data_IF_280030953908
#
_entry.id   IF_280030953908
#
_cell.length_a   1.000
_cell.length_b   1.000
_cell.length_c   1.000
_cell.angle_alpha   90.00
_cell.angle_beta   90.00
_cell.angle_gamma   90.00
#
_symmetry.space_group_name_H-M   'P 1'
#
loop_
_entity.id
_entity.type
_entity.pdbx_description
1 polymer ?
#
# COMPACT_ATOMS: atom_id res chain seq x y z
N UNK A 1 26.63 -13.63 52.84
CA UNK A 1 25.54 -12.97 52.94
C UNK A 1 25.17 -12.15 51.57
N UNK A 2 25.22 -12.64 50.53
CA UNK A 2 24.90 -12.40 49.23
C UNK A 2 23.79 -12.89 48.26
N UNK A 3 22.06 -12.42 48.23
CA UNK A 3 21.97 -13.49 47.68
C UNK A 3 21.55 -12.84 46.00
N UNK A 4 21.52 -13.38 45.40
CA UNK A 4 21.30 -13.02 43.99
C UNK A 4 19.74 -13.49 43.66
N UNK A 5 18.91 -13.06 42.72
CA UNK A 5 17.79 -12.65 42.56
C UNK A 5 17.98 -13.15 41.00
N UNK A 6 17.75 -14.90 40.49
CA UNK A 6 17.75 -14.90 39.31
C UNK A 6 16.06 -14.84 39.11
N UNK A 7 16.26 -14.00 37.81
CA UNK A 7 14.68 -13.78 37.11
C UNK A 7 14.36 -14.75 36.60
N UNK A 8 13.29 -15.63 36.69
CA UNK A 8 12.90 -16.35 35.86
C UNK A 8 11.88 -15.38 34.54
N UNK A 9 12.53 -15.57 33.22
CA UNK A 9 12.24 -15.71 32.35
C UNK A 9 12.18 -16.97 31.58
N UNK A 10 11.23 -17.28 31.66
CA UNK A 10 10.07 -19.08 30.78
C UNK A 10 11.20 -18.80 29.62
N UNK A 11 12.16 -19.08 28.82
CA UNK A 11 12.06 -20.08 27.79
C UNK A 11 11.23 -21.04 28.08
N UNK A 12 10.07 -20.86 26.93
CA UNK A 12 9.35 -22.40 26.73
C UNK A 12 10.55 -23.61 26.00
N UNK A 13 10.82 -24.46 26.76
CA UNK A 13 11.45 -25.27 25.63
C UNK A 13 11.24 -25.87 25.04
N UNK A 14 10.92 -25.56 23.73
CA UNK A 14 10.66 -25.94 22.09
C UNK A 14 11.71 -26.97 21.01
N UNK A 15 13.14 -27.08 21.98
CA UNK A 15 13.85 -27.70 21.22
C UNK A 15 14.34 -29.24 22.09
N UNK A 16 13.84 -29.65 22.73
CA UNK A 16 13.88 -31.49 23.00
C UNK A 16 12.89 -32.29 21.37
N UNK A 17 13.68 -33.29 20.65
CA UNK A 17 12.98 -34.34 20.08
C UNK A 17 12.46 -35.30 21.04
N UNK A 18 10.99 -35.34 20.82
CA UNK A 18 10.17 -36.33 21.59
C UNK A 18 10.94 -37.98 21.51
N UNK A 19 11.47 -38.24 20.48
CA UNK A 19 12.46 -39.22 20.87
C UNK A 19 13.60 -39.64 22.07
N UNK A 20 13.59 -38.71 22.54
CA UNK A 20 14.30 -39.11 24.03
C UNK A 20 13.29 -39.64 24.99
N UNK A 21 12.16 -39.90 24.95
CA UNK A 21 11.25 -40.60 25.63
C UNK A 21 11.83 -42.14 25.87
N UNK A 22 11.72 -42.72 27.27
CA UNK A 22 11.23 -44.44 26.91
C UNK A 22 10.56 -44.54 26.89
N UNK A 23 10.24 -45.96 25.94
CA UNK A 23 9.10 -46.13 25.16
C UNK A 23 7.62 -46.15 26.20
N UNK A 24 6.47 -46.45 25.78
CA UNK A 24 5.28 -46.49 26.24
C UNK A 24 5.42 -47.61 27.44
N UNK A 25 5.03 -47.62 28.42
CA UNK A 25 4.84 -48.71 29.43
C UNK A 25 3.90 -49.93 28.66
N UNK A 26 3.96 -50.82 28.89
CA UNK A 26 2.76 -52.25 28.69
C UNK A 26 1.66 -51.81 29.31
N UNK A 27 1.22 -51.03 30.20
CA UNK A 27 -0.20 -50.84 30.15
C UNK A 27 -0.50 -49.78 29.55
N UNK A 28 0.31 -49.00 29.18
CA UNK A 28 -0.28 -47.59 28.11
C UNK A 28 -0.76 -48.27 26.70
N UNK A 29 0.18 -48.98 26.44
CA UNK A 29 -0.38 -49.64 25.25
C UNK A 29 -1.46 -50.91 25.28
N UNK A 30 -1.86 -51.18 26.42
CA UNK A 30 -2.95 -52.07 26.75
C UNK A 30 -4.42 -50.89 26.98
N UNK A 31 -4.22 -49.60 27.22
CA UNK A 31 -5.04 -49.01 27.58
C UNK A 31 -5.32 -48.24 26.09
N UNK A 32 -4.15 -47.90 24.99
CA UNK A 32 -4.32 -47.57 24.02
C UNK A 32 -5.49 -48.54 23.23
N UNK A 33 -4.86 -49.26 23.51
CA UNK A 33 -5.35 -50.77 22.40
C UNK A 33 -6.63 -50.97 22.68
N UNK A 34 -7.17 -50.85 24.08
CA UNK A 34 -8.96 -50.90 24.52
C UNK A 34 -9.75 -49.83 23.54
N UNK A 35 -8.89 -48.86 23.86
CA UNK A 35 -9.38 -47.43 23.44
C UNK A 35 -9.51 -47.26 21.33
N UNK A 36 -8.93 -48.13 21.00
CA UNK A 36 -9.21 -48.29 19.62
C UNK A 36 -9.83 -49.10 19.37
N UNK A 37 -10.01 -50.35 20.07
CA UNK A 37 -10.93 -51.45 19.74
C UNK A 37 -12.19 -51.51 20.36
N UNK A 38 -12.78 -49.84 21.07
CA UNK A 38 -13.79 -49.71 21.59
C UNK A 38 -14.49 -48.63 20.33
N UNK A 39 -13.74 -48.20 19.87
CA UNK A 39 -13.94 -47.49 18.57
C UNK A 39 -14.25 -48.19 17.39
N UNK A 40 -14.02 -49.30 17.36
CA UNK A 40 -13.89 -50.73 16.35
C UNK A 40 -12.74 -50.63 14.96
N UNK A 41 -11.33 -49.64 15.82
CA UNK A 41 -10.78 -49.74 15.04
C UNK A 41 -9.54 -50.91 14.75
N UNK A 42 -9.73 -51.93 15.50
CA UNK A 42 -9.30 -52.95 15.62
C UNK A 42 -9.17 -54.11 14.38
N UNK A 43 -10.25 -53.79 13.41
CA UNK A 43 -10.71 -54.45 12.04
C UNK A 43 -10.08 -53.18 10.63
N UNK A 44 -9.46 -52.09 11.11
CA UNK A 44 -9.92 -50.98 10.19
C UNK A 44 -8.45 -51.08 9.71
N UNK A 45 -7.19 -51.23 10.62
CA UNK A 45 -5.71 -51.08 10.18
C UNK A 45 -5.03 -52.23 10.06
N UNK A 46 -4.08 -52.41 9.05
CA UNK A 46 -3.36 -53.24 8.82
C UNK A 46 -2.11 -53.48 10.17
N UNK A 47 -1.70 -54.83 10.11
CA UNK A 47 -0.81 -54.38 11.69
C UNK A 47 0.33 -53.30 12.05
N UNK A 48 0.44 -52.67 11.20
CA UNK A 48 1.57 -51.69 11.27
C UNK A 48 1.19 -50.42 11.81
N UNK A 49 0.37 -49.94 10.66
CA UNK A 49 -0.92 -48.88 11.02
C UNK A 49 -1.67 -49.24 12.78
N UNK A 50 -1.88 -50.14 13.00
CA UNK A 50 -3.06 -50.63 14.48
C UNK A 50 -1.68 -50.40 15.25
N UNK A 51 -0.66 -50.84 15.42
CA UNK A 51 0.66 -50.58 15.82
C UNK A 51 1.19 -49.49 16.28
N UNK A 52 1.17 -48.30 15.39
CA UNK A 52 1.52 -46.81 15.18
C UNK A 52 0.64 -46.11 15.65
N UNK A 53 -0.82 -46.17 15.36
CA UNK A 53 -1.63 -45.62 16.34
C UNK A 53 -1.29 -45.88 17.53
N UNK A 54 -1.52 -47.46 18.24
CA UNK A 54 -1.82 -47.56 19.63
C UNK A 54 -0.39 -46.70 19.93
N UNK A 55 0.77 -47.04 19.59
CA UNK A 55 2.04 -46.21 19.89
C UNK A 55 1.73 -44.60 20.50
N UNK A 56 1.07 -44.13 19.24
CA UNK A 56 0.83 -42.46 19.30
C UNK A 56 -0.07 -42.32 20.45
N UNK A 57 -1.16 -43.37 20.66
CA UNK A 57 -2.01 -42.99 21.74
C UNK A 57 -1.67 -43.28 22.75
N UNK A 58 -0.96 -43.95 23.04
CA UNK A 58 -0.17 -44.65 24.24
C UNK A 58 0.81 -43.68 25.19
N UNK A 59 1.73 -42.98 24.21
CA UNK A 59 1.97 -41.71 24.08
C UNK A 59 2.02 -40.57 24.94
N UNK A 60 0.47 -40.40 24.15
CA UNK A 60 -0.14 -38.67 24.45
C UNK A 60 -0.97 -39.08 25.78
N UNK A 61 -1.89 -40.92 25.83
CA UNK A 61 -1.91 -40.72 27.48
C UNK A 61 -1.67 -40.40 28.26
N UNK A 62 0.25 -39.82 28.30
CA UNK A 62 0.77 -39.62 29.48
C UNK A 62 0.81 -37.92 29.59
N UNK A 63 0.01 -37.11 28.31
CA UNK A 63 0.65 -35.52 28.07
C UNK A 63 -0.60 -35.23 28.26
N UNK A 64 -0.59 -33.79 29.13
CA UNK A 64 -1.68 -33.10 29.23
C UNK A 64 -2.08 -32.49 27.94
N UNK A 65 -3.42 -32.58 27.25
CA UNK A 65 -3.83 -31.55 25.97
C UNK A 65 -2.83 -30.08 25.81
N UNK A 66 -3.16 -29.72 27.05
CA UNK A 66 -3.00 -27.81 26.82
C UNK A 66 -1.33 -28.32 27.11
N UNK A 67 -0.23 -29.05 27.49
CA UNK A 67 1.14 -29.37 27.22
C UNK A 67 1.82 -29.15 26.09
N UNK A 68 2.79 -28.10 25.48
CA UNK A 68 3.11 -27.69 24.19
C UNK A 68 3.86 -29.01 23.50
N UNK A 69 4.43 -30.16 24.44
CA UNK A 69 4.57 -31.66 24.02
C UNK A 69 3.56 -32.35 23.59
N UNK A 70 2.39 -31.89 23.73
CA UNK A 70 0.95 -33.11 23.59
C UNK A 70 0.81 -32.77 21.71
N UNK A 71 1.04 -31.55 21.65
CA UNK A 71 1.01 -30.64 20.06
C UNK A 71 2.57 -31.28 19.16
N UNK A 72 3.24 -31.60 20.20
CA UNK A 72 4.84 -32.26 19.53
C UNK A 72 4.64 -33.25 19.02
N UNK A 73 4.25 -33.87 19.81
CA UNK A 73 4.27 -35.69 19.69
C UNK A 73 3.16 -36.15 18.38
N UNK A 74 2.10 -34.94 18.55
CA UNK A 74 0.79 -35.15 16.91
C UNK A 74 2.17 -34.89 15.92
N UNK A 75 2.42 -33.51 16.01
CA UNK A 75 3.39 -32.95 14.64
C UNK A 75 4.16 -34.30 13.89
N UNK A 76 4.74 -34.55 14.70
CA UNK A 76 6.07 -35.79 14.79
C UNK A 76 5.27 -37.17 13.85
N UNK A 77 4.19 -37.47 14.66
CA UNK A 77 3.51 -38.55 13.97
C UNK A 77 2.81 -38.16 12.74
N UNK A 78 2.33 -37.38 12.66
CA UNK A 78 2.29 -36.61 10.97
C UNK A 78 3.10 -36.62 10.27
N UNK A 79 4.37 -35.99 10.81
CA UNK A 79 5.23 -35.66 10.07
C UNK A 79 6.04 -36.74 9.71
N UNK A 80 6.64 -37.55 10.21
CA UNK A 80 7.48 -39.25 10.04
C UNK A 80 7.06 -40.07 10.14
N UNK A 81 4.90 -40.55 9.59
CA UNK A 81 4.71 -41.19 9.36
C UNK A 81 4.41 -41.85 7.95
N UNK A 82 4.76 -43.30 8.13
CA UNK A 82 4.08 -43.92 6.19
C UNK A 82 2.71 -43.03 5.93
N UNK A 83 2.53 -42.36 4.61
CA UNK A 83 1.61 -41.96 4.32
C UNK A 83 0.56 -43.13 3.95
N UNK A 84 -0.50 -42.80 4.92
CA UNK A 84 -2.31 -43.73 4.74
C UNK A 84 -1.90 -43.76 3.36
N UNK A 85 -3.30 -45.07 2.70
CA UNK A 85 -3.92 -45.54 1.92
C UNK A 85 -5.20 -44.53 2.06
N UNK A 86 -5.88 -44.34 1.09
CA UNK A 86 -6.86 -43.81 0.45
C UNK A 86 -8.11 -44.87 1.62
N UNK A 87 -7.94 -46.16 1.49
CA UNK A 87 -8.62 -46.85 2.06
C UNK A 87 -8.37 -46.91 3.69
N UNK A 88 -6.94 -47.36 3.97
CA UNK A 88 -6.87 -47.12 5.84
C UNK A 88 -7.39 -45.46 6.41
N UNK A 89 -7.34 -44.01 5.56
CA UNK A 89 -7.71 -43.02 5.75
C UNK A 89 -9.53 -43.11 5.77
N UNK A 90 -10.27 -43.62 5.04
CA UNK A 90 -11.99 -43.40 4.67
C UNK A 90 -11.65 -44.39 6.27
N UNK A 91 -11.39 -45.63 6.34
CA UNK A 91 -12.09 -46.46 7.47
C UNK A 91 -11.55 -45.98 9.10
N UNK A 92 -10.56 -45.47 8.79
CA UNK A 92 -10.42 -44.25 9.90
C UNK A 92 -11.59 -43.31 10.19
N UNK A 93 -11.65 -43.00 9.27
CA UNK A 93 -12.91 -41.57 9.37
C UNK A 93 -14.30 -42.69 9.98
N UNK A 94 -14.73 -43.55 8.92
CA UNK A 94 -15.24 -44.31 9.48
C UNK A 94 -15.17 -44.91 10.58
N UNK A 95 -15.13 -45.60 10.93
CA UNK A 95 -14.94 -46.14 12.55
C UNK A 95 -15.01 -44.74 13.90
N UNK A 96 -14.48 -44.42 13.56
CA UNK A 96 -14.54 -42.74 14.40
C UNK A 96 -16.18 -42.52 14.35
N UNK A 97 -16.61 -42.13 12.84
CA UNK A 97 -17.78 -41.69 13.18
C UNK A 97 -18.62 -41.71 13.99
N UNK A 98 -18.66 -43.53 13.63
CA UNK A 98 -19.65 -44.72 14.25
C UNK A 98 -19.78 -44.70 16.11
N UNK A 99 -18.19 -44.45 16.31
CA UNK A 99 -18.00 -44.27 17.55
C UNK A 99 -18.40 -43.42 18.37
N UNK A 100 -18.24 -41.89 17.77
CA UNK A 100 -18.45 -40.62 18.00
C UNK A 100 -20.12 -40.58 18.12
N UNK A 101 -21.16 -41.47 16.89
CA UNK A 101 -22.33 -41.04 17.25
C UNK A 101 -23.06 -41.74 18.23
N UNK A 102 -22.32 -42.96 18.28
CA UNK A 102 -22.67 -44.02 19.96
C UNK A 102 -22.39 -43.49 21.22
N UNK A 103 -22.16 -42.41 21.34
CA UNK A 103 -21.47 -41.64 22.27
C UNK A 103 -19.76 -42.09 23.24
N UNK A 104 -19.35 -43.13 22.02
CA UNK A 104 -17.99 -44.00 22.83
C UNK A 104 -16.73 -43.15 22.66
N UNK A 105 -16.62 -41.89 21.67
CA UNK A 105 -15.74 -41.25 20.95
C UNK A 105 -15.08 -40.02 22.06
N UNK A 106 -13.92 -40.66 23.00
CA UNK A 106 -13.15 -39.65 23.96
C UNK A 106 -12.00 -38.84 23.23
N UNK A 107 -11.99 -37.66 23.71
CA UNK A 107 -10.95 -36.86 23.25
C UNK A 107 -10.10 -37.28 22.24
N UNK A 108 -9.15 -38.32 23.01
CA UNK A 108 -7.99 -38.88 22.72
C UNK A 108 -8.48 -39.70 21.24
N UNK A 109 -9.66 -39.94 21.11
CA UNK A 109 -9.58 -40.94 19.84
C UNK A 109 -9.81 -39.73 18.27
N UNK A 110 -10.18 -38.53 18.54
CA UNK A 110 -10.49 -37.95 17.49
C UNK A 110 -8.84 -37.21 16.90
N UNK A 111 -7.58 -37.75 17.71
CA UNK A 111 -6.29 -37.80 17.21
C UNK A 111 -6.05 -38.83 15.77
N UNK A 112 -6.23 -40.24 15.77
CA UNK A 112 -6.66 -40.90 14.69
C UNK A 112 -7.19 -40.33 13.61
N UNK A 113 -8.46 -39.38 14.04
CA UNK A 113 -9.15 -39.04 12.96
C UNK A 113 -7.90 -37.43 12.48
N UNK A 114 -8.13 -37.19 13.20
CA UNK A 114 -6.69 -35.54 12.73
C UNK A 114 -5.75 -36.07 11.88
N UNK A 115 -5.45 -37.39 12.41
CA UNK A 115 -4.42 -37.96 11.55
C UNK A 115 -4.45 -38.15 10.45
N UNK A 116 -5.72 -39.11 10.07
CA UNK A 116 -6.18 -39.02 8.71
C UNK A 116 -7.03 -38.10 8.48
N UNK A 117 -7.24 -36.78 8.54
CA UNK A 117 -7.20 -35.79 7.78
C UNK A 117 -6.22 -35.04 7.00
N UNK A 118 -5.77 -35.42 7.78
CA UNK A 118 -4.03 -34.59 7.58
C UNK A 118 -2.97 -35.40 6.80
N UNK A 119 -3.03 -36.70 7.05
CA UNK A 119 -1.90 -37.61 5.97
C UNK A 119 -2.79 -37.97 4.79
N UNK A 120 -3.84 -37.63 4.62
CA UNK A 120 -4.65 -38.30 3.32
C UNK A 120 -5.50 -36.89 2.76
N UNK A 121 -6.32 -36.45 3.25
CA UNK A 121 -7.20 -35.75 2.65
C UNK A 121 -6.56 -34.18 2.54
N UNK A 122 -5.52 -33.90 3.63
CA UNK A 122 -4.92 -32.95 3.13
C UNK A 122 -3.67 -33.16 1.68
N UNK A 123 -3.01 -34.25 1.78
CA UNK A 123 -1.73 -34.25 1.27
C UNK A 123 -2.26 -34.73 -0.07
N UNK A 124 -3.31 -36.03 -0.07
CA UNK A 124 -3.53 -37.12 -1.34
C UNK A 124 -4.86 -36.61 -2.10
N UNK A 125 -6.16 -36.42 -1.34
CA UNK A 125 -7.21 -36.36 -1.60
C UNK A 125 -7.02 -35.17 -2.90
N UNK A 126 -7.69 -35.49 -4.26
CA UNK A 126 -8.05 -34.20 -5.28
C UNK A 126 -9.27 -33.73 -4.95
N UNK A 127 -10.20 -34.70 -5.26
CA UNK A 127 -12.13 -34.32 -4.33
C UNK A 127 -11.61 -32.98 -3.73
N UNK A 128 -11.71 -31.75 -3.78
CA UNK A 128 -11.87 -30.97 -3.08
C UNK A 128 -13.58 -30.95 -2.24
N UNK A 129 -14.09 -31.24 -2.46
CA UNK A 129 -15.62 -31.94 -2.15
C UNK A 129 -15.65 -32.82 -0.75
N UNK A 130 -14.91 -33.79 -1.33
CA UNK A 130 -14.46 -34.94 -0.10
C UNK A 130 -13.51 -34.34 0.83
N UNK A 131 -13.19 -33.82 0.02
CA UNK A 131 -11.91 -32.90 1.52
C UNK A 131 -12.77 -32.05 2.02
N UNK A 132 -13.75 -31.30 1.79
CA UNK A 132 -13.94 -29.77 2.38
C UNK A 132 -15.19 -31.07 3.35
N UNK A 133 -15.97 -32.00 3.09
CA UNK A 133 -17.14 -32.88 3.78
C UNK A 133 -15.99 -33.44 5.04
N UNK A 134 -14.57 -34.39 4.64
CA UNK A 134 -14.09 -34.80 5.82
C UNK A 134 -13.50 -33.30 6.81
N UNK A 135 -12.90 -32.35 6.50
CA UNK A 135 -12.47 -31.37 7.12
C UNK A 135 -14.09 -30.65 8.31
N UNK A 136 -15.02 -30.76 7.30
CA UNK A 136 -16.59 -29.85 8.51
C UNK A 136 -16.73 -30.95 9.49
N UNK A 137 -16.82 -32.26 9.01
CA UNK A 137 -17.30 -32.77 10.28
C UNK A 137 -16.05 -33.29 11.41
N UNK A 138 -14.56 -32.99 10.94
CA UNK A 138 -13.44 -32.90 12.17
C UNK A 138 -14.17 -31.70 12.89
N UNK A 139 -14.39 -30.69 12.33
CA UNK A 139 -14.65 -29.37 13.06
C UNK A 139 -16.15 -29.36 13.88
N UNK A 140 -16.70 -29.98 13.40
CA UNK A 140 -18.15 -30.16 13.75
C UNK A 140 -18.28 -30.92 15.25
N UNK A 141 -17.54 -32.13 15.11
CA UNK A 141 -17.43 -33.07 16.16
C UNK A 141 -16.42 -32.22 17.21
N UNK A 142 -14.96 -32.04 16.79
CA UNK A 142 -14.26 -31.27 17.98
C UNK A 142 -14.61 -30.21 19.02
N UNK A 143 -15.85 -29.38 18.11
CA UNK A 143 -16.08 -28.12 18.78
C UNK A 143 -15.02 -27.09 19.17
N UNK A 144 -14.50 -26.63 20.60
CA UNK A 144 -13.65 -25.57 20.54
C UNK A 144 -12.39 -26.66 21.69
N UNK A 145 -12.66 -27.73 21.57
CA UNK A 145 -11.66 -28.66 22.59
C UNK A 145 -10.65 -28.52 22.37
N UNK A 146 -9.92 -28.33 20.54
CA UNK A 146 -8.82 -28.09 20.08
C UNK A 146 -7.88 -26.87 19.77
N UNK A 147 -8.73 -25.47 20.17
CA UNK A 147 -8.36 -24.00 19.84
C UNK A 147 -7.00 -23.63 20.75
N UNK A 148 -6.72 -24.63 21.78
CA UNK A 148 -5.22 -24.50 21.74
C UNK A 148 -3.95 -24.85 20.89
N UNK A 149 -3.88 -26.04 20.11
CA UNK A 149 -3.20 -26.42 19.26
C UNK A 149 -2.93 -26.04 17.87
N UNK A 150 -1.96 -25.44 17.38
CA UNK A 150 -1.76 -24.94 16.22
C UNK A 150 -1.32 -25.60 15.39
N UNK A 151 -2.17 -26.57 15.01
CA UNK A 151 -2.11 -27.72 14.15
C UNK A 151 -3.46 -27.69 13.91
N UNK A 152 -4.57 -27.53 14.51
CA UNK A 152 -6.00 -27.54 14.26
C UNK A 152 -6.05 -25.97 13.89
N UNK A 153 -5.59 -25.18 14.10
CA UNK A 153 -6.47 -23.67 13.51
C UNK A 153 -4.88 -23.72 12.22
N UNK A 154 -4.05 -24.54 11.89
CA UNK A 154 -3.65 -24.91 10.93
C UNK A 154 -4.83 -25.50 9.50
N UNK A 155 -5.44 -26.63 10.57
CA UNK A 155 -6.51 -27.32 9.42
C UNK A 155 -7.43 -26.45 9.01
N UNK A 156 -8.09 -25.32 10.24
CA UNK A 156 -9.40 -25.13 10.23
C UNK A 156 -8.77 -23.49 8.73
N UNK A 157 -7.53 -22.84 9.02
CA UNK A 157 -7.17 -22.28 7.97
C UNK A 157 -7.60 -22.93 6.13
N UNK A 158 -6.66 -24.31 6.29
CA UNK A 158 -6.97 -24.69 4.94
C UNK A 158 -8.19 -25.05 4.58
N UNK A 159 -9.17 -25.12 5.64
CA UNK A 159 -10.60 -25.37 5.57
C UNK A 159 -11.23 -24.16 4.90
N UNK A 160 -10.91 -23.43 6.01
CA UNK A 160 -11.53 -22.03 5.26
C UNK A 160 -11.11 -21.42 4.26
N UNK A 161 -10.00 -21.56 3.78
CA UNK A 161 -9.28 -21.59 2.16
C UNK A 161 -10.08 -21.97 1.11
N UNK A 162 -10.46 -23.38 0.96
CA UNK A 162 -10.99 -24.13 0.10
C UNK A 162 -12.38 -23.97 -0.10
N UNK A 163 -12.70 -23.34 1.17
CA UNK A 163 -14.52 -23.08 1.35
C UNK A 163 -14.74 -21.44 0.96
N UNK A 164 -13.42 -20.92 0.72
CA UNK A 164 -13.78 -19.81 -0.10
C UNK A 164 -14.19 -18.57 0.88
N UNK A 165 -13.53 -18.65 2.11
CA UNK A 165 -13.74 -18.23 3.54
C UNK A 165 -12.33 -17.23 3.79
N UNK A 166 -12.09 -16.01 3.11
CA UNK A 166 -10.70 -16.02 3.18
C UNK A 166 -10.38 -15.28 4.41
N UNK A 167 -11.27 -14.13 5.20
CA UNK A 167 -10.84 -13.34 6.28
C UNK A 167 -10.62 -14.50 7.69
N UNK A 168 -11.72 -15.45 7.61
CA UNK A 168 -11.61 -16.70 8.70
C UNK A 168 -10.61 -17.79 8.59
N UNK A 169 -9.94 -17.76 7.10
CA UNK A 169 -8.83 -18.90 6.85
C UNK A 169 -7.31 -17.89 7.48
N UNK A 170 -7.52 -16.64 7.11
CA UNK A 170 -6.36 -15.45 7.95
C UNK A 170 -6.30 -15.14 9.20
N UNK A 171 -7.51 -15.05 9.78
CA UNK A 171 -7.26 -15.38 11.48
C UNK A 171 -6.67 -16.91 11.97
N UNK A 172 -7.37 -18.03 11.39
CA UNK A 172 -6.83 -19.40 11.41
C UNK A 172 -5.56 -19.41 11.45
N UNK A 173 -4.76 -18.87 10.10
CA UNK A 173 -3.12 -19.09 9.75
C UNK A 173 -2.81 -18.32 10.92
N UNK A 174 -2.62 -17.13 11.25
CA UNK A 174 -2.25 -16.35 11.99
C UNK A 174 -1.85 -17.07 13.56
N UNK A 175 -3.52 -17.03 14.01
CA UNK A 175 -3.48 -18.23 15.16
C UNK A 175 -2.06 -19.47 15.11
N UNK A 176 -2.31 -20.16 14.48
CA UNK A 176 -1.17 -21.12 14.12
C UNK A 176 0.12 -21.03 14.05
N UNK A 177 0.55 -19.97 13.49
CA UNK A 177 2.02 -19.24 13.15
C UNK A 177 2.38 -18.37 14.16
N UNK A 178 1.04 -17.67 15.37
CA UNK A 178 1.48 -17.59 17.02
C UNK A 178 1.47 -18.47 17.69
N UNK A 179 0.77 -19.47 17.67
CA UNK A 179 0.59 -20.86 18.81
C UNK A 179 2.21 -21.48 18.74
N UNK A 180 2.32 -21.49 17.59
CA UNK A 180 4.01 -22.57 17.24
C UNK A 180 5.05 -21.46 16.46
N UNK A 181 4.96 -20.76 17.31
CA UNK A 181 6.41 -19.81 16.98
C UNK A 181 7.80 -20.46 16.56
N UNK A 182 8.03 -19.99 15.20
CA UNK A 182 8.95 -21.11 14.65
C UNK A 182 8.41 -22.21 14.13
N UNK A 183 7.30 -22.34 13.32
CA UNK A 183 7.70 -23.25 12.71
C UNK A 183 6.93 -22.61 11.23
N UNK A 184 8.05 -23.06 10.43
CA UNK A 184 8.47 -22.97 9.03
C UNK A 184 7.03 -22.74 8.31
N UNK A 185 6.67 -24.10 8.20
CA UNK A 185 5.23 -24.60 7.89
C UNK A 185 3.93 -23.59 7.86
N UNK A 186 3.61 -23.74 9.02
CA UNK A 186 2.54 -22.50 9.50
C UNK A 186 2.82 -20.98 9.00
N UNK A 187 4.19 -20.46 9.14
CA UNK A 187 4.13 -18.90 8.92
C UNK A 187 4.30 -18.85 7.52
N UNK A 188 5.35 -19.82 6.75
CA UNK A 188 4.59 -19.69 5.57
C UNK A 188 3.29 -20.42 4.88
N UNK A 189 1.94 -20.56 5.32
CA UNK A 189 0.64 -20.82 5.34
C UNK A 189 0.22 -19.79 5.27
N UNK A 190 0.11 -18.96 6.32
CA UNK A 190 -0.20 -17.54 7.35
C UNK A 190 0.07 -16.62 5.54
N UNK A 191 1.97 -16.28 5.28
CA UNK A 191 1.89 -15.87 4.15
C UNK A 191 1.49 -15.68 3.03
N UNK A 192 1.49 -16.97 2.34
CA UNK A 192 0.57 -17.31 1.43
C UNK A 192 -0.70 -16.50 1.43
N UNK A 193 -1.80 -17.32 2.58
CA UNK A 193 -2.88 -16.63 2.71
C UNK A 193 -3.38 -15.38 2.23
N UNK A 194 -2.12 -14.80 3.11
CA UNK A 194 -2.19 -12.97 3.10
C UNK A 194 -1.81 -12.69 1.69
N UNK A 195 -0.83 -13.15 1.22
CA UNK A 195 -0.74 -12.83 -0.32
C UNK A 195 -1.75 -13.11 -1.50
N UNK A 196 -2.36 -14.10 -0.98
CA UNK A 196 -3.89 -14.62 -2.11
C UNK A 196 -4.39 -13.18 -1.94
N UNK A 197 -5.23 -12.51 -0.59
CA UNK A 197 -6.09 -11.79 -0.53
C UNK A 197 -5.36 -10.18 -0.77
N UNK A 198 -3.45 -9.88 -0.95
CA UNK A 198 -2.95 -8.50 -1.35
C UNK A 198 -2.46 -8.52 -2.04
N UNK A 199 -2.09 -9.88 -2.74
CA UNK A 199 -0.78 -9.74 -3.65
C UNK A 199 -1.98 -8.51 -5.13
N UNK A 200 -3.01 -9.56 -5.53
CA UNK A 200 -3.87 -8.80 -6.72
C UNK A 200 -4.50 -7.32 -6.40
N UNK A 201 -4.44 -7.01 -5.12
CA UNK A 201 -4.62 -5.63 -4.80
C UNK A 201 -3.69 -4.75 -4.65
N UNK A 202 -2.70 -4.97 -4.73
CA UNK A 202 -1.84 -4.00 -4.62
C UNK A 202 -1.11 -4.10 -6.04
N UNK A 203 -1.10 -5.21 -7.44
CA UNK A 203 -0.52 -5.26 -8.68
C UNK A 203 -1.78 -4.22 -9.43
N UNK A 204 -3.02 -3.94 -8.59
CA UNK A 204 -4.32 -3.18 -9.57
C UNK A 204 -4.11 -1.66 -8.91
N UNK A 205 -3.37 -1.51 -8.06
CA UNK A 205 -3.42 0.06 -8.10
C UNK A 205 -4.11 0.73 -7.36
N UNK A 206 -5.14 -0.05 -6.91
CA UNK A 206 -6.40 0.81 -6.35
C UNK A 206 -6.40 1.79 -5.36
N UNK A 207 -6.55 3.05 -5.10
CA UNK A 207 -6.88 3.88 -4.48
C UNK A 207 -7.20 3.79 -3.12
N UNK A 208 -8.06 2.62 -3.28
CA UNK A 208 -8.89 1.99 -1.10
C UNK A 208 -7.68 0.53 -1.20
N UNK A 209 -7.19 0.53 -1.96
CA UNK A 209 -5.94 -0.60 -1.32
C UNK A 209 -4.97 -0.16 -0.39
N UNK A 210 -4.35 1.53 -1.05
CA UNK A 210 -3.04 2.15 -0.22
C UNK A 210 -3.44 2.24 1.02
N UNK A 211 -4.65 2.61 1.92
CA UNK A 211 -5.14 2.51 2.78
C UNK A 211 -4.83 1.17 3.80
N UNK A 212 -5.79 0.06 3.17
CA UNK A 212 -5.52 -1.55 3.47
C UNK A 212 -4.15 -2.03 3.79
N UNK A 213 -3.25 -1.40 2.37
CA UNK A 213 -2.03 -1.67 2.03
C UNK A 213 -0.90 -1.07 3.05
N UNK A 214 -1.27 0.16 4.10
CA UNK A 214 -0.40 0.70 4.76
C UNK A 214 -0.70 -0.17 6.20
N UNK A 215 -2.37 -0.50 6.36
CA UNK A 215 -2.40 -1.42 7.50
C UNK A 215 -2.28 -2.90 7.53
N UNK A 216 -1.62 -3.85 6.39
CA UNK A 216 -0.91 -4.80 6.83
C UNK A 216 0.54 -4.75 6.17
N UNK A 217 1.13 -3.79 5.89
CA UNK A 217 2.32 -3.26 6.04
C UNK A 217 3.29 -3.82 6.69
N UNK A 218 2.56 -3.48 8.25
CA UNK A 218 3.30 -4.15 9.29
C UNK A 218 2.86 -5.77 9.31
N UNK A 219 1.70 -6.42 8.88
CA UNK A 219 2.06 -7.81 8.98
C UNK A 219 3.05 -8.34 8.12
N UNK A 220 3.39 -7.63 6.70
CA UNK A 220 3.80 -7.98 6.00
C UNK A 220 5.51 -7.68 6.55
N UNK A 221 6.05 -7.00 7.13
CA UNK A 221 7.00 -6.32 7.45
C UNK A 221 7.51 -7.63 9.11
N UNK A 222 6.41 -8.06 9.88
CA UNK A 222 6.50 -9.09 10.82
C UNK A 222 6.78 -10.25 10.25
N UNK A 223 6.31 -10.69 9.37
CA UNK A 223 6.05 -11.81 8.49
C UNK A 223 7.28 -12.42 8.19
N UNK A 224 7.95 -11.37 7.36
CA UNK A 224 9.57 -11.20 7.12
C UNK A 224 10.87 -11.41 8.17
N UNK A 225 10.26 -10.89 8.94
CA UNK A 225 11.09 -10.80 10.07
C UNK A 225 11.13 -12.07 11.11
N UNK A 226 9.89 -13.01 10.84
CA UNK A 226 9.48 -14.00 11.38
C UNK A 226 10.74 -14.91 10.49
N UNK A 227 10.00 -14.88 9.41
CA UNK A 227 11.34 -15.98 7.91
C UNK A 227 12.68 -15.43 8.59
N UNK A 228 13.14 -14.44 8.69
CA UNK A 228 14.76 -13.96 8.49
C UNK A 228 14.76 -14.59 10.07
N UNK A 229 14.30 -14.76 11.14
CA UNK A 229 14.78 -15.10 12.35
C UNK A 229 14.61 -16.96 12.16
N UNK A 230 13.88 -17.18 11.08
CA UNK A 230 13.89 -18.88 11.07
C UNK A 230 14.92 -19.30 10.25
N UNK A 231 15.31 -18.15 9.07
CA UNK A 231 16.06 -18.64 8.06
C UNK A 231 17.40 -18.63 8.97
N UNK A 232 17.84 -17.41 9.75
CA UNK A 232 19.14 -17.30 10.53
C UNK A 232 19.70 -18.59 11.98
N UNK A 233 18.32 -19.05 12.57
CA UNK A 233 18.83 -20.46 12.92
C UNK A 233 18.92 -21.65 12.87
N UNK A 234 19.20 -21.74 11.41
CA UNK A 234 20.45 -22.70 10.47
C UNK A 234 18.94 -23.69 10.48
N UNK A 235 17.54 -23.82 10.52
CA UNK A 235 17.16 -25.04 10.83
C UNK A 235 16.78 -25.63 8.95
N UNK A 236 17.74 -26.59 8.84
CA UNK A 236 18.22 -27.25 7.46
C UNK A 236 16.55 -27.58 6.34
N UNK A 237 15.96 -27.43 6.76
CA UNK A 237 14.28 -27.70 6.22
C UNK A 237 13.56 -27.20 5.70
N UNK A 238 14.37 -25.84 4.92
CA UNK A 238 13.65 -24.54 4.54
C UNK A 238 13.81 -24.96 3.16
N UNK A 239 12.02 -25.22 2.63
CA UNK A 239 11.88 -25.59 1.50
C UNK A 239 11.84 -24.13 0.72
N UNK A 240 11.89 -24.51 -1.25
CA UNK A 240 11.74 -23.28 -1.99
C UNK A 240 10.92 -22.66 -1.92
N UNK A 241 8.94 -22.86 -1.43
CA UNK A 241 8.37 -22.17 -1.10
C UNK A 241 8.46 -21.52 -0.01
N UNK A 242 9.29 -21.33 0.95
CA UNK A 242 9.41 -20.56 1.98
C UNK A 242 10.06 -19.20 1.32
N UNK A 243 10.97 -19.51 0.69
CA UNK A 243 11.89 -18.03 0.14
C UNK A 243 11.06 -17.36 -1.12
N UNK A 244 9.90 -18.34 -1.64
CA UNK A 244 8.94 -17.91 -2.68
C UNK A 244 8.25 -16.67 -2.14
N UNK A 245 7.44 -17.25 -0.85
CA UNK A 245 6.38 -16.64 -0.18
C UNK A 245 7.27 -15.16 0.41
N UNK A 246 8.43 -15.46 0.63
CA UNK A 246 9.22 -14.24 1.20
C UNK A 246 9.58 -12.93 0.10
N UNK A 247 9.85 -13.70 -0.93
CA UNK A 247 10.00 -13.09 -2.01
C UNK A 247 8.84 -11.88 -2.12
N UNK A 248 7.87 -12.79 -2.49
CA UNK A 248 6.50 -12.41 -2.96
C UNK A 248 6.11 -11.23 -1.46
N UNK A 249 6.64 -11.33 -0.53
CA UNK A 249 5.94 -10.16 0.19
C UNK A 249 6.93 -9.02 0.41
N UNK A 250 8.60 -9.43 0.50
CA UNK A 250 9.25 -8.16 0.26
C UNK A 250 8.71 -7.50 -1.33
N UNK A 251 8.33 -8.03 -2.47
CA UNK A 251 7.96 -7.27 -3.52
C UNK A 251 6.65 -6.27 -3.45
N UNK A 252 5.40 -7.09 -2.27
CA UNK A 252 4.53 -6.21 -2.25
C UNK A 252 4.68 -4.96 -1.42
N UNK A 253 5.87 -4.95 -0.60
CA UNK A 253 6.29 -3.34 0.04
C UNK A 253 7.40 -3.08 -0.22
N UNK A 254 7.62 -3.08 -1.74
CA UNK A 254 8.52 -2.58 -2.80
C UNK A 254 10.14 -2.62 -2.31
N UNK A 255 10.40 -3.81 -1.63
CA UNK A 255 12.02 -4.18 -1.53
C UNK A 255 11.96 -5.18 -2.85
N UNK A 256 12.47 -4.75 -3.46
CA UNK A 256 12.53 -5.25 -4.71
C UNK A 256 14.12 -6.49 -4.88
N UNK A 257 15.02 -5.60 -4.36
CA UNK A 257 16.46 -6.66 -4.54
C UNK A 257 16.32 -7.52 -3.13
N UNK A 258 15.39 -7.46 -2.15
CA UNK A 258 15.18 -8.75 -1.20
C UNK A 258 14.78 -9.55 -1.91
N UNK A 259 13.51 -9.14 -2.60
CA UNK A 259 12.90 -10.32 -3.23
C UNK A 259 13.22 -11.16 -4.62
N UNK A 260 14.63 -10.30 -4.90
CA UNK A 260 14.81 -11.30 -5.89
C UNK A 260 15.96 -11.89 -5.33
N UNK A 261 16.93 -11.71 -4.52
CA UNK A 261 17.63 -12.67 -3.66
C UNK A 261 17.21 -14.00 -3.08
N UNK A 262 15.56 -13.15 -2.58
CA UNK A 262 14.90 -14.76 -2.22
C UNK A 262 14.44 -16.03 -3.57
N UNK A 263 14.26 -15.32 -4.51
CA UNK A 263 13.78 -16.21 -6.03
C UNK A 263 15.40 -16.71 -6.32
N UNK A 264 16.26 -15.94 -6.37
CA UNK A 264 17.79 -16.89 -6.14
C UNK A 264 18.13 -17.55 -5.26
N UNK A 265 17.56 -17.60 -3.58
CA UNK A 265 17.56 -18.62 -2.77
C UNK A 265 16.78 -19.75 -3.12
N UNK A 266 15.64 -19.89 -3.80
CA UNK A 266 14.60 -20.74 -3.74
C UNK A 266 15.15 -20.91 -4.89
N UNK A 267 15.56 -21.35 -6.16
CA UNK A 267 15.83 -22.01 -6.97
C UNK A 267 17.33 -22.67 -6.54
N UNK A 268 18.20 -22.29 -5.58
CA UNK A 268 19.42 -22.65 -5.62
C UNK A 268 18.87 -23.67 -4.32
N UNK A 269 17.91 -23.36 -3.68
CA UNK A 269 17.86 -24.77 -2.53
C UNK A 269 16.86 -26.14 -3.59
N UNK A 270 15.97 -25.59 -4.71
CA UNK A 270 15.58 -26.24 -5.87
C UNK A 270 16.30 -27.19 -6.08
N UNK A 271 17.58 -26.97 -6.80
CA UNK A 271 18.47 -27.29 -7.42
C UNK A 271 19.03 -28.36 -6.42
N UNK A 272 19.55 -28.49 -5.44
CA UNK A 272 20.22 -28.81 -4.43
C UNK A 272 19.40 -29.89 -3.70
N UNK A 273 18.25 -29.32 -3.57
CA UNK A 273 17.19 -30.56 -2.89
C UNK A 273 17.07 -31.90 -3.83
N UNK A 274 16.90 -31.27 -5.73
CA UNK A 274 16.72 -32.06 -6.23
C UNK A 274 18.17 -33.24 -6.60
N UNK A 275 19.80 -32.61 -6.72
CA UNK A 275 20.94 -33.23 -6.98
C UNK A 275 20.95 -34.03 -5.66
N UNK A 276 20.21 -33.67 -4.18
CA UNK A 276 20.59 -34.74 -3.20
C UNK A 276 19.24 -35.84 -3.41
N UNK A 277 18.70 -36.08 -4.33
CA UNK A 277 17.49 -37.28 -4.62
C UNK A 277 16.66 -37.32 -3.17
N UNK A 278 16.66 -35.75 -3.26
CA UNK A 278 14.60 -35.70 -2.32
C UNK A 278 13.44 -36.25 -3.12
N UNK A 279 12.91 -37.17 -2.93
CA UNK A 279 11.98 -37.84 -3.31
C UNK A 279 10.55 -36.74 -4.21
N UNK A 280 9.94 -35.78 -3.90
CA UNK A 280 9.55 -34.81 -4.02
C UNK A 280 9.85 -33.81 -4.97
N UNK A 281 11.23 -34.00 -5.44
CA UNK A 281 11.73 -32.84 -6.31
C UNK A 281 12.32 -34.41 -7.31
N UNK A 282 12.88 -35.48 -7.37
CA UNK A 282 13.29 -36.36 -7.94
C UNK A 282 13.31 -36.47 -9.35
N UNK A 283 11.68 -35.95 -9.37
CA UNK A 283 10.61 -36.49 -10.60
C UNK A 283 10.83 -35.19 -11.31
N UNK A 284 11.04 -35.30 -12.77
CA UNK A 284 11.27 -34.17 -13.24
C UNK A 284 9.94 -33.22 -13.67
N UNK A 285 8.86 -33.61 -13.57
CA UNK A 285 7.20 -32.77 -13.15
C UNK A 285 7.44 -32.02 -12.43
N UNK A 286 7.84 -32.74 -10.95
CA UNK A 286 7.72 -32.26 -9.49
C UNK A 286 8.55 -31.05 -9.80
N UNK A 287 9.96 -31.46 -10.09
CA UNK A 287 10.86 -30.33 -10.04
C UNK A 287 10.61 -29.19 -11.09
N UNK A 288 10.19 -29.18 -12.07
CA UNK A 288 9.21 -28.34 -13.46
C UNK A 288 8.07 -27.54 -13.03
N UNK A 289 7.19 -28.24 -12.03
CA UNK A 289 5.91 -27.58 -11.44
C UNK A 289 6.53 -26.51 -9.86
N UNK A 290 7.74 -26.99 -9.24
CA UNK A 290 8.62 -25.68 -8.45
C UNK A 290 9.35 -24.67 -8.98
N UNK A 291 9.53 -24.99 -10.07
CA UNK A 291 10.39 -24.24 -10.72
C UNK A 291 9.46 -22.82 -11.53
N UNK A 292 8.34 -23.50 -12.25
CA UNK A 292 7.62 -22.83 -12.57
C UNK A 292 6.24 -21.98 -11.56
N UNK A 293 6.45 -22.23 -10.30
CA UNK A 293 6.29 -21.40 -9.24
C UNK A 293 6.93 -20.29 -8.65
N UNK A 294 8.39 -20.29 -8.92
CA UNK A 294 10.18 -19.62 -8.67
C UNK A 294 9.04 -18.59 -10.18
N UNK A 295 9.09 -19.14 -11.13
CA UNK A 295 8.81 -18.43 -12.57
C UNK A 295 7.80 -17.19 -12.56
N UNK A 296 6.78 -17.69 -11.86
CA UNK A 296 5.54 -17.31 -11.85
C UNK A 296 5.12 -15.97 -11.00
N UNK A 297 6.40 -16.13 -9.99
CA UNK A 297 6.33 -15.30 -8.52
C UNK A 297 7.23 -14.14 -9.38
N UNK A 298 8.65 -14.47 -9.57
CA UNK A 298 9.19 -13.74 -10.71
C UNK A 298 9.12 -12.58 -11.60
N UNK A 299 7.87 -12.90 -12.21
CA UNK A 299 6.83 -12.69 -13.59
C UNK A 299 5.83 -11.76 -12.66
N UNK A 300 5.37 -11.76 -11.54
CA UNK A 300 4.71 -11.17 -10.48
C UNK A 300 5.17 -10.05 -9.99
N UNK A 301 6.56 -10.33 -9.68
CA UNK A 301 7.22 -9.11 -9.20
C UNK A 301 7.93 -8.15 -9.93
N UNK A 302 8.13 -8.65 -11.24
CA UNK A 302 8.11 -7.28 -12.51
C UNK A 302 7.04 -6.63 -12.64
N UNK A 303 5.94 -7.76 -12.77
CA UNK A 303 4.79 -6.53 -12.75
C UNK A 303 4.50 -5.71 -11.41
N UNK A 304 4.89 -5.88 -10.36
CA UNK A 304 5.20 -4.80 -9.46
C UNK A 304 5.99 -3.89 -9.32
N UNK A 305 7.25 -4.11 -9.56
CA UNK A 305 8.26 -3.32 -10.02
C UNK A 305 7.86 -2.29 -11.09
N UNK A 306 7.24 -2.73 -11.69
CA UNK A 306 6.54 -1.84 -12.96
C UNK A 306 5.27 -0.87 -12.71
N UNK A 307 4.49 -1.42 -11.92
CA UNK A 307 3.30 -0.63 -11.00
C UNK A 307 3.87 0.10 -10.50
N UNK A 308 4.68 -0.07 -9.25
CA UNK A 308 5.38 0.85 -8.58
C UNK A 308 5.90 2.11 -9.27
N UNK A 309 7.00 2.21 -10.41
CA UNK A 309 7.44 2.93 -11.24
C UNK A 309 6.51 3.66 -12.11
N UNK A 310 5.33 3.41 -12.33
CA UNK A 310 4.28 3.99 -13.12
C UNK A 310 3.57 4.82 -12.03
N UNK A 311 3.70 4.32 -10.75
CA UNK A 311 2.87 5.18 -10.13
C UNK A 311 3.33 6.28 -9.37
N UNK A 312 5.16 6.60 -9.69
CA UNK A 312 5.63 7.07 -8.76
C UNK A 312 5.73 8.08 -10.00
N UNK A 313 6.37 7.95 -11.08
CA UNK A 313 5.71 8.82 -12.63
C UNK A 313 3.92 9.83 -12.46
N UNK A 314 3.14 8.92 -11.82
CA UNK A 314 2.20 9.64 -11.88
C UNK A 314 1.32 10.48 -10.86
N UNK A 315 2.26 10.24 -10.02
CA UNK A 315 2.51 10.88 -8.39
C UNK A 315 2.85 12.31 -9.00
N UNK A 316 4.25 12.10 -9.87
CA UNK A 316 5.46 13.33 -10.08
C UNK A 316 4.58 14.20 -11.04
N UNK A 317 4.12 13.43 -12.17
CA UNK A 317 2.79 14.17 -12.78
C UNK A 317 2.11 14.72 -12.53
N UNK A 318 1.66 14.32 -11.55
CA UNK A 318 0.19 15.01 -10.57
C UNK A 318 0.54 16.31 -10.03
N UNK A 319 2.11 16.31 -9.10
CA UNK A 319 2.51 17.59 -8.50
C UNK A 319 2.65 18.38 -9.70
N UNK A 320 3.53 17.87 -10.85
CA UNK A 320 3.68 19.27 -11.85
C UNK A 320 2.42 19.67 -12.56
N UNK A 321 1.15 18.87 -12.90
CA UNK A 321 0.28 19.66 -13.20
C UNK A 321 -0.42 20.36 -12.05
N UNK A 322 -0.13 19.95 -10.65
CA UNK A 322 -0.72 20.86 -9.84
C UNK A 322 0.37 22.57 -9.67
N UNK A 323 1.16 22.08 -9.80
CA UNK A 323 2.46 22.76 -9.79
C UNK A 323 2.22 24.32 -10.86
N UNK A 324 1.91 23.80 -12.02
CA UNK A 324 1.17 24.36 -13.55
C UNK A 324 0.17 25.28 -13.50
N UNK A 325 -1.02 24.33 -12.64
CA UNK A 325 -2.25 24.79 -12.45
C UNK A 325 -2.27 26.03 -11.37
N UNK A 326 -1.24 25.88 -10.26
CA UNK A 326 -1.05 27.25 -9.60
C UNK A 326 -0.47 28.26 -10.15
N UNK A 327 0.50 28.50 -10.76
CA UNK A 327 1.54 28.89 -11.99
C UNK A 327 0.23 29.94 -13.04
N UNK A 328 -0.64 29.16 -13.72
CA UNK A 328 -1.22 29.81 -14.61
C UNK A 328 -2.66 30.96 -13.39
N UNK A 329 -2.95 29.98 -12.19
CA UNK A 329 -3.81 30.75 -11.63
C UNK A 329 -3.20 32.15 -11.41
N UNK A 330 -1.83 31.83 -10.88
CA UNK A 330 -1.49 33.50 -10.80
C UNK A 330 -1.43 34.06 -11.40
N UNK A 331 -0.78 34.11 -13.03
CA UNK A 331 -0.80 35.11 -13.74
C UNK A 331 -1.95 35.38 -14.90
N UNK A 332 -2.82 34.51 -14.15
CA UNK A 332 -4.19 34.71 -14.76
C UNK A 332 -4.91 36.09 -14.05
N UNK A 333 -4.59 35.95 -12.46
CA UNK A 333 -4.66 36.82 -11.49
C UNK A 333 -3.38 38.69 -11.89
N UNK A 334 -2.58 38.25 -12.42
CA UNK A 334 -1.63 39.22 -12.90
C UNK A 334 -2.24 39.82 -14.37
N UNK A 335 -2.77 38.85 -15.03
CA UNK A 335 -3.30 39.56 -16.50
C UNK A 335 -4.55 40.55 -15.98
N UNK A 336 -5.63 39.77 -15.11
CA UNK A 336 -6.89 40.56 -14.91
C UNK A 336 -6.65 41.86 -13.82
N UNK A 337 -5.70 42.03 -13.52
CA UNK A 337 -4.85 42.85 -12.92
C UNK A 337 -4.34 44.47 -13.38
N UNK A 338 -3.76 44.05 -14.68
CA UNK A 338 -3.30 44.95 -15.73
C UNK A 338 -4.33 45.43 -16.87
N UNK A 339 -5.56 44.50 -16.73
CA UNK A 339 -6.63 44.63 -17.62
C UNK A 339 -7.15 45.46 -17.08
N UNK A 340 -7.70 45.44 -15.67
CA UNK A 340 -8.41 45.98 -14.71
C UNK A 340 -7.51 47.69 -15.12
N UNK A 341 -6.35 48.01 -14.62
CA UNK A 341 -5.49 49.44 -14.74
C UNK A 341 -5.42 49.80 -16.00
N UNK A 342 -5.68 49.25 -17.55
CA UNK A 342 -5.60 49.46 -18.74
C UNK A 342 -7.19 50.01 -18.90
N UNK A 343 -8.09 49.57 -18.39
CA UNK A 343 -9.56 49.92 -18.26
C UNK A 343 -9.45 51.29 -17.51
N UNK A 344 -8.83 51.55 -16.33
CA UNK A 344 -9.26 52.55 -15.95
C UNK A 344 -8.17 53.81 -16.11
N UNK A 345 -7.23 53.91 -17.43
CA UNK A 345 -6.70 54.16 -18.04
C UNK A 345 -7.28 55.13 -18.98
N UNK A 346 -8.08 54.50 -19.56
CA UNK A 346 -8.70 54.31 -20.81
C UNK A 346 -10.57 55.15 -20.42
N UNK A 347 -10.38 54.70 -19.56
CA UNK A 347 -11.27 55.79 -18.91
C UNK A 347 -10.83 56.99 -18.66
N UNK A 348 -10.19 57.29 -18.03
CA UNK A 348 -9.68 58.44 -17.60
C UNK A 348 -9.13 59.12 -18.68
N UNK A 349 -8.49 58.85 -20.14
CA UNK A 349 -8.18 59.47 -21.12
C UNK A 349 -9.72 59.42 -21.81
N UNK A 350 -10.38 59.03 -21.68
CA UNK A 350 -12.10 59.30 -22.18
C UNK A 350 -13.15 60.17 -21.70
N UNK A 351 -12.52 60.47 -20.53
CA UNK A 351 -12.98 61.70 -19.42
C UNK A 351 -12.36 62.90 -19.76
N UNK A 352 -10.96 62.77 -20.18
CA UNK A 352 -10.35 63.97 -20.23
C UNK A 352 -10.55 64.46 -21.89
N UNK A 353 -11.05 63.45 -22.84
CA UNK A 353 -10.97 64.13 -24.24
C UNK A 353 -12.49 64.77 -24.00
N UNK A 354 -13.64 64.04 -23.89
CA UNK A 354 -14.66 64.02 -23.40
C UNK A 354 -14.88 65.89 -22.68
N UNK A 355 -14.08 66.02 -21.62
CA UNK A 355 -13.81 67.38 -21.02
C UNK A 355 -13.39 68.61 -21.85
N UNK A 356 -12.17 67.94 -22.99
CA UNK A 356 -11.55 69.15 -23.91
C UNK A 356 -13.03 69.53 -24.93
N UNK A 357 -13.67 68.41 -25.34
CA UNK A 357 -14.68 68.48 -26.21
C UNK A 357 -15.85 69.66 -25.75
N UNK A 358 -16.54 69.42 -24.71
CA UNK A 358 -17.41 70.12 -23.80
C UNK A 358 -16.81 71.67 -23.39
N UNK A 359 -15.63 71.64 -23.06
CA UNK A 359 -15.24 72.73 -22.75
C UNK A 359 -15.19 73.86 -24.33
N UNK A 360 -14.66 72.90 -25.33
CA UNK A 360 -14.49 73.38 -26.94
C UNK A 360 -15.89 74.60 -27.00
N UNK A 361 -17.01 73.62 -26.96
CA UNK A 361 -18.46 73.81 -27.24
C UNK A 361 -18.88 74.82 -26.57
N UNK A 362 -18.74 74.72 -25.16
CA UNK A 362 -18.92 76.18 -24.25
C UNK A 362 -18.48 77.40 -24.43
N UNK A 363 -16.94 77.10 -24.87
CA UNK A 363 -16.29 78.46 -25.35
C UNK A 363 -16.81 79.12 -26.62
N UNK A 364 -17.24 78.25 -27.67
CA UNK A 364 -17.94 78.74 -29.29
C UNK A 364 -19.10 79.60 -28.68
N UNK A 365 -20.47 78.69 -27.76
CA UNK A 365 -21.61 79.48 -27.16
C UNK A 365 -21.27 80.64 -26.79
N UNK A 366 -20.16 80.49 -25.75
CA UNK A 366 -20.52 82.11 -24.99
C UNK A 366 -20.01 83.18 -26.34
N UNK A 367 -18.49 82.96 -26.65
CA UNK A 367 -18.32 83.82 -28.19
C UNK A 367 -19.19 84.08 -28.94
N UNK A 368 -20.32 84.05 -29.01
CA UNK A 368 -21.17 84.16 -29.87
C UNK A 368 -21.68 85.96 -29.92
N UNK A 369 -22.24 85.84 -28.80
CA UNK A 369 -22.87 87.31 -28.73
C UNK A 369 -21.46 88.64 -28.38
N UNK A 370 -20.27 88.17 -28.22
CA UNK A 370 -19.21 89.39 -27.32
C UNK A 370 -18.61 89.70 -28.68
N UNK A 371 -18.10 91.16 -28.33
CA UNK A 371 -17.58 92.15 -29.33
C UNK A 371 -16.03 91.65 -29.86
N UNK A 372 -15.69 91.94 -30.92
CA UNK A 372 -14.19 91.39 -31.64
C UNK A 372 -13.05 91.49 -30.37
N UNK A 373 -13.21 92.67 -29.62
CA UNK A 373 -11.81 92.18 -28.83
C UNK A 373 -12.07 91.30 -27.55
N UNK A 374 -13.21 90.75 -26.94
CA UNK A 374 -13.40 90.38 -26.08
C UNK A 374 -13.38 88.67 -26.87
N UNK A 375 -13.83 88.72 -28.08
CA UNK A 375 -13.52 87.56 -28.45
C UNK A 375 -11.85 87.00 -29.34
N UNK A 376 -11.26 87.45 -29.59
CA UNK A 376 -9.93 87.26 -29.30
C UNK A 376 -9.06 86.95 -28.21
N UNK A 377 -9.95 88.09 -26.77
CA UNK A 377 -9.28 87.79 -25.44
C UNK A 377 -9.71 85.91 -25.46
N UNK A 378 -10.94 86.01 -25.54
CA UNK A 378 -11.47 84.62 -24.94
C UNK A 378 -10.83 83.67 -26.10
N UNK A 379 -10.80 83.75 -26.99
CA UNK A 379 -9.44 82.68 -27.63
C UNK A 379 -8.28 82.38 -27.30
N UNK A 380 -7.72 83.48 -27.00
CA UNK A 380 -6.20 83.20 -26.49
C UNK A 380 -6.25 83.10 -24.89
N UNK A 381 -6.97 82.97 -24.08
CA UNK A 381 -7.32 82.03 -23.09
C UNK A 381 -7.81 80.97 -22.62
N UNK A 382 -8.31 80.17 -24.07
CA UNK A 382 -8.75 78.93 -24.15
C UNK A 382 -7.63 78.40 -24.76
N UNK A 383 -7.08 79.06 -25.36
CA UNK A 383 -5.73 78.49 -25.93
C UNK A 383 -4.71 77.95 -25.00
N UNK A 384 -4.60 79.28 -23.99
CA UNK A 384 -3.60 79.08 -23.07
C UNK A 384 -4.17 77.82 -22.39
N UNK A 385 -5.12 77.80 -21.55
CA UNK A 385 -5.58 76.93 -20.97
C UNK A 385 -6.13 75.30 -21.32
N UNK A 386 -5.90 74.91 -22.76
CA UNK A 386 -5.89 73.81 -23.28
C UNK A 386 -4.67 73.89 -23.16
N UNK A 387 -3.25 74.33 -23.84
CA UNK A 387 -1.74 74.06 -23.89
C UNK A 387 -1.41 73.91 -21.62
N UNK A 388 -2.14 74.29 -21.10
CA UNK A 388 -2.08 73.77 -19.72
C UNK A 388 -2.86 71.97 -19.77
N UNK A 389 -4.21 72.06 -19.72
CA UNK A 389 -5.14 70.40 -19.80
C UNK A 389 -3.76 69.62 -20.56
N UNK A 390 -3.09 69.77 -21.79
CA UNK A 390 -2.72 69.18 -22.48
C UNK A 390 -0.98 68.89 -22.35
N UNK A 391 -0.62 69.91 -21.10
CA UNK A 391 0.41 69.78 -20.97
C UNK A 391 0.90 69.31 -19.16
N UNK A 392 -0.62 69.59 -18.55
CA UNK A 392 -0.53 68.85 -17.81
C UNK A 392 -1.22 66.65 -17.85
N UNK A 393 -1.94 66.26 -18.84
CA UNK A 393 -1.94 65.30 -19.50
C UNK A 393 -1.01 64.27 -19.56
N UNK A 394 0.48 65.43 -20.57
CA UNK A 394 1.53 64.77 -20.78
C UNK A 394 2.38 64.76 -19.67
N UNK A 395 2.26 65.27 -18.51
CA UNK A 395 2.84 65.05 -17.55
C UNK A 395 2.35 63.95 -16.73
N UNK A 396 0.58 63.40 -16.40
CA UNK A 396 0.23 62.23 -16.22
C UNK A 396 0.82 61.16 -17.21
N UNK A 397 0.88 61.31 -18.24
CA UNK A 397 1.22 60.04 -18.86
C UNK A 397 2.79 59.49 -19.26
N UNK A 398 4.07 60.69 -18.90
CA UNK A 398 5.32 60.60 -18.80
C UNK A 398 5.28 60.47 -17.64
N UNK A 399 5.15 60.36 -16.53
CA UNK A 399 4.78 59.74 -15.08
C UNK A 399 4.69 58.89 -14.72
N UNK A 400 3.71 57.98 -16.04
CA UNK A 400 3.30 56.72 -15.92
C UNK A 400 3.82 55.62 -16.78
N UNK A 401 4.42 56.93 -18.11
CA UNK A 401 5.70 55.63 -19.12
C UNK A 401 6.82 55.48 -18.61
N UNK A 402 7.29 56.19 -17.99
CA UNK A 402 8.50 55.90 -16.48
C UNK A 402 8.57 55.29 -15.34
N UNK A 403 7.27 54.80 -14.96
CA UNK A 403 7.12 53.77 -13.54
C UNK A 403 6.96 52.18 -14.38
N UNK A 404 6.35 52.14 -16.01
CA UNK A 404 6.02 51.05 -16.41
C UNK A 404 7.31 50.64 -17.27
N UNK A 405 8.44 51.54 -17.70
CA UNK A 405 9.81 51.06 -17.95
C UNK A 405 10.88 50.28 -16.91
N UNK A 406 10.67 51.04 -15.83
CA UNK A 406 11.40 50.61 -14.31
C UNK A 406 10.73 49.34 -13.69
N UNK A 407 9.51 49.32 -14.03
CA UNK A 407 8.94 47.73 -13.74
C UNK A 407 9.30 46.41 -14.84
N UNK A 408 9.66 47.04 -15.89
CA UNK A 408 9.99 46.06 -16.89
C UNK A 408 11.55 45.68 -16.97
N UNK A 409 12.40 46.82 -16.90
CA UNK A 409 13.45 46.63 -16.92
C UNK A 409 14.83 45.88 -14.98
N UNK A 410 13.75 46.33 -14.32
CA UNK A 410 13.53 45.17 -13.25
C UNK A 410 13.74 43.69 -13.99
N UNK A 411 12.68 43.24 -14.27
CA UNK A 411 12.65 42.05 -15.11
C UNK A 411 13.25 41.73 -16.11
N UNK A 412 14.05 42.43 -17.11
CA UNK A 412 14.69 41.80 -18.06
C UNK A 412 15.72 42.44 -18.47
N UNK A 413 17.24 42.09 -17.77
CA UNK A 413 18.78 42.58 -17.65
C UNK A 413 18.59 43.18 -18.75
N UNK A 414 18.65 44.03 -19.67
CA UNK A 414 18.67 44.30 -20.94
C UNK A 414 18.82 45.92 -21.35
N UNK A 415 20.24 46.56 -21.04
CA UNK A 415 20.13 47.66 -21.30
C UNK A 415 19.87 48.20 -22.82
N UNK A 416 19.36 49.97 -23.50
CA UNK A 416 19.77 50.03 -24.21
C UNK A 416 18.64 50.92 -25.49
N UNK A 417 18.26 51.78 -25.12
CA UNK A 417 17.74 52.14 -26.82
C UNK A 417 17.13 53.16 -26.63
N UNK A 418 17.61 54.52 -27.25
CA UNK A 418 17.66 55.69 -27.44
C UNK A 418 16.48 56.65 -27.49
N UNK A 419 16.50 57.61 -26.18
CA UNK A 419 15.96 58.58 -25.83
C UNK A 419 15.37 59.72 -26.91
N UNK A 420 13.97 59.58 -27.53
CA UNK A 420 13.55 60.75 -28.29
C UNK A 420 12.96 61.82 -27.25
N UNK A 421 13.42 62.70 -28.79
CA UNK A 421 13.08 64.14 -27.80
C UNK A 421 11.85 64.79 -27.73
N UNK A 422 11.11 64.51 -26.55
CA UNK A 422 9.90 64.87 -26.73
C UNK A 422 9.65 66.27 -26.10
N UNK A 423 9.68 67.22 -26.17
CA UNK A 423 9.50 68.59 -25.57
C UNK A 423 8.72 68.80 -24.34
N UNK A 424 9.66 68.78 -23.52
CA UNK A 424 9.20 68.00 -21.56
C UNK A 424 8.05 68.86 -21.51
N UNK A 425 6.63 67.67 -21.01
CA UNK A 425 5.30 68.49 -20.19
C UNK A 425 5.12 70.11 -19.23
N UNK A 426 6.49 70.09 -18.59
CA UNK A 426 6.74 71.18 -17.95
C UNK A 426 6.93 72.53 -18.71
N UNK A 427 7.44 72.48 -19.91
CA UNK A 427 7.44 72.99 -21.44
C UNK A 427 6.26 73.91 -21.50
N UNK A 428 4.95 72.53 -21.85
CA UNK A 428 4.30 73.18 -22.59
C UNK A 428 3.25 73.86 -21.37
N UNK A 429 3.35 73.36 -20.81
CA UNK A 429 2.23 74.30 -19.12
C UNK A 429 2.87 75.18 -19.07
N UNK A 430 4.22 75.46 -18.91
CA UNK A 430 4.86 77.08 -18.89
C UNK A 430 4.48 77.95 -19.87
N UNK A 431 4.61 77.63 -20.70
CA UNK A 431 4.07 78.22 -22.42
C UNK A 431 2.72 78.79 -22.43
N UNK A 432 1.42 77.92 -21.51
CA UNK A 432 0.15 77.98 -21.68
C UNK A 432 -0.21 78.76 -20.55
N UNK A 433 0.43 79.28 -19.56
CA UNK A 433 0.21 80.21 -18.55
C UNK A 433 0.62 81.59 -18.90
N UNK A 434 1.71 81.66 -19.77
CA UNK A 434 2.19 82.34 -20.52
C UNK A 434 1.05 83.40 -21.14
N UNK A 435 0.70 82.34 -22.69
CA UNK A 435 -0.34 82.40 -23.51
C UNK A 435 -1.86 83.01 -22.18
N UNK A 436 -1.74 82.86 -21.39
CA UNK A 436 -3.40 82.90 -21.03
C UNK A 436 -2.91 83.98 -20.08
N UNK A 437 -1.57 84.61 -19.41
CA UNK A 437 -1.64 86.12 -18.88
C UNK A 437 -1.49 86.77 -20.27
N UNK A 438 -1.23 86.53 -21.16
CA UNK A 438 -1.11 87.48 -21.98
C UNK A 438 -2.67 88.20 -22.35
N UNK A 439 -3.49 86.49 -22.89
CA UNK A 439 -4.77 86.73 -23.23
C UNK A 439 -5.63 87.81 -21.58
N UNK A 440 -5.53 87.54 -20.87
CA UNK A 440 -6.17 88.42 -19.43
C UNK A 440 -5.27 89.46 -19.51
N UNK A 441 -3.94 90.48 -20.12
CA UNK A 441 -3.90 91.68 -20.24
C UNK A 441 -4.18 92.18 -21.08
N UNK A 442 -4.64 91.23 -22.23
CA UNK A 442 -5.25 92.10 -23.64
C UNK A 442 -6.90 92.66 -22.96
N UNK A 443 -7.25 92.04 -22.41
CA UNK A 443 -8.83 92.00 -21.93
C UNK A 443 -8.66 92.90 -21.01
N UNK A 444 -7.79 93.00 -20.26
CA UNK A 444 -8.01 94.10 -19.03
C UNK A 444 -7.43 95.56 -19.98
N UNK A 445 -6.80 95.58 -20.77
CA UNK A 445 -6.11 96.88 -21.69
C UNK A 445 -7.20 97.06 -22.82
N UNK A 446 -8.28 95.97 -23.69
CA UNK A 446 -9.06 96.75 -24.01
C UNK A 446 -10.99 97.07 -23.37
N UNK A 447 -10.63 96.76 -22.33
CA UNK A 447 -11.58 97.45 -21.35
C UNK A 447 -11.58 99.14 -21.61
#
# INVERSE_FOLDING_TARGET
>A
MSEEISEERGGRDAGRPCNERPAPLPAEREAARASLVACGMDGVADGDLADRLEEMLARLATIDMDDAQYECCIREAVAMGNPLTASQSHSLLEAYSQAAGAGEATPALMLPYFYACFEWYHRNEKDETARLAAWKKLFFMSGTRYEGLSLFHYARSRYHRAARRPDEALADAQAAAELAVGHMGFTNNYGEILLEQTEGKVLSGQAGALSRENARRDDFEALIDSIDRLEAEGHSLVYPSFFITKGRLCGCIGRFDEAESCFVKARGRLDCLRAEGNPRFAAQEDYMDALGAILQAQSTMAALRASFAVRQSLDEARQEVERKTKELAQRTEELDGRLSDQQVNMLEFLGFFSGIISFIIASIQIGGDMDFGSRAALIVVMLGSLLIAFGALGWLIEGRLGSSARATEASSGAAGAPRRVAAKPNALILVGIAVLLIGVVIHLVAR
#
